data_IF_538158978255
#
_entry.id   IF_538158978255
#
_cell.length_a   1.000
_cell.length_b   1.000
_cell.length_c   1.000
_cell.angle_alpha   90.00
_cell.angle_beta   90.00
_cell.angle_gamma   90.00
#
_symmetry.space_group_name_H-M   'P 1'
#
loop_
_entity.id
_entity.type
_entity.pdbx_description
1 polymer ?
#
# COMPACT_ATOMS: atom_id res chain seq x y z
N UNK A 1 29.53 1.57 -17.30
CA UNK A 1 29.23 2.33 -16.29
C UNK A 1 27.81 2.36 -15.96
N UNK A 2 27.36 2.34 -15.04
CA UNK A 2 25.96 2.19 -15.09
C UNK A 2 25.28 3.59 -13.73
N UNK A 3 26.10 4.57 -14.37
CA UNK A 3 25.48 5.70 -13.74
C UNK A 3 24.72 6.96 -14.11
N UNK A 4 23.34 7.03 -13.27
CA UNK A 4 22.66 7.99 -14.18
C UNK A 4 23.22 9.34 -14.17
N UNK A 5 22.60 9.49 -15.77
CA UNK A 5 23.00 11.02 -16.42
C UNK A 5 21.86 12.01 -16.78
N UNK A 6 20.83 11.38 -16.57
CA UNK A 6 19.40 12.10 -16.74
C UNK A 6 18.41 11.74 -16.20
N UNK A 7 17.08 11.86 -15.95
CA UNK A 7 16.14 11.47 -15.90
C UNK A 7 15.02 11.75 -17.13
N UNK A 8 14.20 11.42 -17.20
CA UNK A 8 13.67 12.13 -18.51
C UNK A 8 11.92 11.67 -17.92
N UNK A 9 10.93 13.14 -18.23
CA UNK A 9 9.69 13.12 -17.51
C UNK A 9 8.95 13.14 -18.92
N UNK A 10 7.94 12.96 -18.75
CA UNK A 10 7.15 13.47 -19.67
C UNK A 10 4.97 13.96 -19.16
N UNK A 11 4.70 15.01 -19.80
CA UNK A 11 3.26 15.45 -18.94
C UNK A 11 2.47 14.45 -18.74
N UNK A 12 1.73 14.30 -17.80
CA UNK A 12 0.68 13.19 -17.74
C UNK A 12 -0.66 13.75 -17.49
N UNK A 13 -1.98 13.14 -17.61
CA UNK A 13 -2.93 13.68 -17.48
C UNK A 13 -3.69 12.00 -16.42
N UNK A 14 -4.91 12.25 -15.34
CA UNK A 14 -5.19 11.34 -14.85
C UNK A 14 -6.60 11.16 -15.33
N UNK A 15 -7.31 10.54 -15.50
CA UNK A 15 -8.65 10.76 -15.95
C UNK A 15 -9.22 8.72 -15.63
N UNK A 16 -10.05 8.98 -14.51
CA UNK A 16 -10.36 7.59 -13.81
C UNK A 16 -9.84 6.63 -13.68
N UNK A 17 -8.55 7.21 -12.68
CA UNK A 17 -7.70 6.67 -12.38
C UNK A 17 -6.22 5.76 -13.41
N UNK A 18 -7.09 6.19 -14.77
CA UNK A 18 -6.29 6.14 -15.90
C UNK A 18 -5.06 7.11 -16.32
N UNK A 19 -3.55 7.17 -16.44
CA UNK A 19 -2.63 7.37 -16.88
C UNK A 19 -2.57 7.68 -18.26
N UNK A 20 -2.40 9.03 -18.66
CA UNK A 20 -2.73 9.39 -20.25
C UNK A 20 -1.24 10.00 -19.79
N UNK A 21 -0.37 9.54 -21.41
CA UNK A 21 0.92 10.51 -21.40
C UNK A 21 0.33 11.40 -22.71
N UNK A 22 1.13 12.59 -22.37
CA UNK A 22 1.32 13.67 -23.48
C UNK A 22 2.35 13.41 -24.50
N UNK A 23 2.11 12.89 -25.47
CA UNK A 23 2.83 12.84 -26.69
C UNK A 23 3.68 14.42 -26.89
N UNK A 24 4.78 14.13 -27.26
CA UNK A 24 6.04 15.33 -27.43
C UNK A 24 6.20 16.12 -26.57
N UNK A 25 5.90 15.72 -24.80
CA UNK A 25 6.06 16.49 -23.82
C UNK A 25 7.50 16.00 -23.12
N UNK A 26 8.35 15.15 -23.74
CA UNK A 26 9.28 14.77 -22.87
C UNK A 26 10.16 15.54 -22.42
N UNK A 27 10.88 15.52 -21.60
CA UNK A 27 11.61 16.61 -21.22
C UNK A 27 12.99 15.85 -20.46
N UNK A 28 14.49 16.05 -20.66
CA UNK A 28 15.61 15.53 -20.01
C UNK A 28 16.64 16.69 -18.97
N UNK A 29 16.35 16.27 -17.83
CA UNK A 29 16.72 16.62 -16.62
C UNK A 29 18.20 16.00 -16.25
N UNK A 30 19.33 17.01 -16.52
CA UNK A 30 20.42 16.40 -15.96
C UNK A 30 20.48 15.97 -14.12
N UNK A 31 20.99 15.01 -14.02
CA UNK A 31 20.92 13.83 -12.72
C UNK A 31 22.02 13.32 -12.50
N UNK A 32 22.80 13.30 -11.33
CA UNK A 32 23.99 12.60 -10.86
C UNK A 32 23.51 11.45 -9.71
N UNK A 33 21.98 11.54 -9.69
CA UNK A 33 21.78 10.76 -8.04
C UNK A 33 20.13 10.80 -8.16
N UNK A 34 19.51 10.09 -8.22
CA UNK A 34 18.09 10.05 -7.99
C UNK A 34 17.31 9.24 -6.94
N UNK A 35 16.66 9.80 -6.11
CA UNK A 35 16.27 9.06 -4.95
C UNK A 35 14.30 9.04 -5.46
N UNK A 36 14.16 7.43 -4.90
CA UNK A 36 12.67 7.54 -5.20
C UNK A 36 12.09 7.42 -4.45
N UNK A 37 11.14 8.42 -4.27
CA UNK A 37 10.24 8.00 -2.84
C UNK A 37 8.25 8.84 -3.15
N UNK A 38 8.21 7.36 -3.76
CA UNK A 38 6.72 7.69 -4.59
C UNK A 38 5.62 6.72 -3.33
N UNK A 39 6.15 6.52 -2.51
CA UNK A 39 5.23 5.51 -1.42
C UNK A 39 5.13 4.46 -1.46
N UNK A 40 4.28 3.34 -1.16
CA UNK A 40 4.35 2.36 -0.79
C UNK A 40 3.56 1.29 -1.63
N UNK A 41 3.52 0.00 -2.15
CA UNK A 41 2.34 -0.83 -3.31
C UNK A 41 1.87 -1.69 -2.43
N UNK A 42 1.19 -1.44 -1.19
CA UNK A 42 0.72 -2.58 0.06
C UNK A 42 1.81 -3.05 0.62
N UNK A 43 1.61 -4.47 1.32
CA UNK A 43 2.01 -5.16 2.20
C UNK A 43 3.15 -6.50 1.30
N UNK A 44 4.04 -6.82 2.22
CA UNK A 44 4.75 -8.06 1.45
C UNK A 44 3.30 -9.36 0.84
N UNK A 45 3.73 -9.67 -0.67
CA UNK A 45 2.79 -10.58 -1.33
C UNK A 45 3.35 -12.19 -0.56
N UNK A 46 4.52 -12.03 0.11
CA UNK A 46 4.86 -13.64 0.34
C UNK A 46 3.63 -13.75 1.79
N UNK A 47 2.90 -13.21 2.37
CA UNK A 47 2.59 -13.20 3.32
C UNK A 47 0.79 -13.21 3.20
N UNK A 48 0.64 -12.38 2.26
CA UNK A 48 -1.02 -12.84 1.51
C UNK A 48 -1.12 -14.34 0.46
N UNK A 49 -0.20 -14.90 0.45
CA UNK A 49 -0.01 -16.04 -0.35
C UNK A 49 -0.05 -17.16 0.34
N UNK A 50 0.85 -16.92 1.43
CA UNK A 50 0.98 -17.95 2.42
C UNK A 50 -0.54 -18.38 2.99
N UNK A 51 -1.00 -17.33 3.28
CA UNK A 51 -2.38 -17.36 3.97
C UNK A 51 -3.26 -17.31 2.73
N UNK A 52 -3.50 -17.08 2.35
CA UNK A 52 -4.56 -16.56 0.66
C UNK A 52 -5.08 -15.79 1.52
N UNK A 53 -5.11 -14.78 1.77
CA UNK A 53 -5.71 -13.61 2.03
C UNK A 53 -6.08 -12.70 0.72
N UNK A 54 -7.61 -12.21 1.05
CA UNK A 54 -8.04 -11.64 0.06
C UNK A 54 -7.53 -10.05 0.34
N UNK A 55 -7.37 -9.32 -0.98
CA UNK A 55 -6.81 -7.59 -0.83
C UNK A 55 -8.12 -7.18 -1.34
N UNK A 56 -8.12 -5.51 -1.09
CA UNK A 56 -8.36 -4.58 -2.07
C UNK A 56 -8.13 -4.40 -3.29
N UNK A 57 -8.29 -3.39 -3.97
CA UNK A 57 -8.19 -2.70 -5.27
C UNK A 57 -6.72 -1.97 -4.98
N UNK A 58 -6.57 -1.42 -4.00
CA UNK A 58 -5.36 -1.20 -3.47
C UNK A 58 -4.16 -2.24 -2.83
N UNK A 59 -4.75 -3.50 -3.09
CA UNK A 59 -3.35 -4.24 -2.49
C UNK A 59 -3.24 -4.53 -1.33
N UNK A 60 -4.19 -4.04 -0.52
CA UNK A 60 -4.21 -3.94 1.38
C UNK A 60 -4.98 -5.13 1.62
N UNK A 61 -4.85 -5.34 2.46
CA UNK A 61 -5.13 -7.12 3.33
C UNK A 61 -7.19 -6.79 3.47
N UNK A 62 -7.90 -7.64 2.96
CA UNK A 62 -8.85 -6.84 3.38
C UNK A 62 -9.75 -7.55 4.53
N UNK A 63 -10.13 -6.89 5.65
CA UNK A 63 -11.28 -7.65 6.51
C UNK A 63 -12.31 -6.87 6.84
N UNK A 64 -13.23 -7.60 7.66
CA UNK A 64 -14.08 -7.26 8.06
C UNK A 64 -14.51 -5.63 9.08
N UNK A 65 -15.68 -5.58 9.70
CA UNK A 65 -15.40 -4.32 10.33
C UNK A 65 -14.89 -4.83 12.00
N UNK A 66 -14.90 -6.13 11.81
CA UNK A 66 -13.65 -6.26 13.52
C UNK A 66 -12.49 -6.84 13.04
N UNK A 67 -11.93 -6.58 12.33
CA UNK A 67 -10.76 -6.44 11.88
C UNK A 67 -10.52 -8.21 11.34
N UNK A 68 -11.50 -8.87 10.82
CA UNK A 68 -11.06 -10.19 10.69
C UNK A 68 -10.58 -10.30 8.84
N UNK A 69 -9.86 -11.39 8.89
CA UNK A 69 -9.61 -11.57 7.42
C UNK A 69 -10.47 -12.41 6.52
N UNK A 70 -10.41 -13.07 5.46
CA UNK A 70 -10.91 -14.09 5.37
C UNK A 70 -10.75 -15.48 5.60
N UNK A 71 -9.40 -15.49 6.40
CA UNK A 71 -9.46 -16.42 7.08
C UNK A 71 -9.65 -16.49 8.96
N UNK A 72 -10.74 -16.78 9.38
CA UNK A 72 -11.30 -16.62 10.91
C UNK A 72 -10.47 -16.34 11.84
N UNK A 73 -9.21 -16.93 11.77
CA UNK A 73 -7.76 -17.10 12.61
C UNK A 73 -6.68 -15.55 12.62
N UNK A 74 -7.06 -14.93 11.31
CA UNK A 74 -5.94 -14.08 10.95
C UNK A 74 -6.60 -12.99 10.84
N UNK A 75 -6.30 -11.95 12.06
CA UNK A 75 -6.80 -10.41 11.78
C UNK A 75 -5.48 -9.44 11.41
N UNK A 76 -6.08 -8.31 10.67
CA UNK A 76 -5.04 -7.11 10.05
C UNK A 76 -5.49 -5.97 10.39
N UNK A 77 -4.67 -4.94 10.50
CA UNK A 77 -4.71 -3.59 11.28
C UNK A 77 -3.60 -2.41 10.31
N UNK A 78 -3.68 -1.28 10.65
CA UNK A 78 -2.50 -0.33 10.61
C UNK A 78 -2.40 -0.52 9.00
N UNK A 79 -1.15 -0.17 8.71
CA UNK A 79 -0.75 0.14 7.31
C UNK A 79 -1.47 -1.11 6.09
N UNK A 80 -0.91 -1.99 6.32
CA UNK A 80 -1.25 -3.20 5.90
C UNK A 80 -2.62 -3.36 5.35
N UNK A 81 -3.76 -3.07 6.09
CA UNK A 81 -4.75 -2.72 6.03
C UNK A 81 -5.09 -1.65 5.52
N UNK A 82 -5.44 -0.43 6.00
CA UNK A 82 -5.75 0.94 5.20
C UNK A 82 -4.72 1.52 4.44
N UNK A 83 -3.92 1.22 3.88
CA UNK A 83 -2.52 1.83 3.57
C UNK A 83 -1.83 2.79 4.50
N UNK A 84 -0.45 3.08 3.93
CA UNK A 84 0.41 3.47 4.40
C UNK A 84 -0.22 5.31 4.97
N UNK A 85 -0.27 5.66 6.27
CA UNK A 85 -1.38 6.95 6.89
C UNK A 85 -0.46 7.34 8.23
N UNK A 86 -0.91 7.84 9.10
CA UNK A 86 -0.20 8.38 10.55
C UNK A 86 0.25 7.30 11.22
N UNK A 87 0.74 7.66 11.74
CA UNK A 87 1.32 6.44 12.90
C UNK A 87 0.37 6.38 14.26
N UNK A 88 -0.75 7.71 14.94
CA UNK A 88 -1.83 7.54 15.39
C UNK A 88 -2.85 7.19 14.88
N UNK A 89 -2.75 6.96 14.08
CA UNK A 89 -4.25 5.81 13.02
C UNK A 89 -4.24 4.37 13.10
N UNK A 90 -2.50 4.02 13.09
CA UNK A 90 -1.80 2.31 12.89
C UNK A 90 -2.55 2.44 14.75
N UNK A 91 -1.75 3.35 15.71
CA UNK A 91 -2.13 2.34 16.99
C UNK A 91 -3.74 2.52 17.47
N UNK A 92 -4.11 3.40 17.13
CA UNK A 92 -5.70 3.36 16.79
C UNK A 92 -5.71 2.16 17.09
N UNK A 93 -5.83 1.68 15.46
CA UNK A 93 -6.24 0.34 14.55
C UNK A 93 -5.98 -0.60 15.78
N UNK A 94 -4.35 -0.87 16.46
CA UNK A 94 -3.62 -1.82 17.13
C UNK A 94 -4.64 -1.95 18.48
N UNK A 95 -4.95 -1.00 19.26
CA UNK A 95 -5.91 -1.22 20.33
C UNK A 95 -6.93 -1.51 20.03
N UNK A 96 -8.13 -1.13 18.72
CA UNK A 96 -9.39 -1.89 18.65
C UNK A 96 -9.12 -3.31 18.06
N UNK A 97 -7.95 -3.63 17.04
CA UNK A 97 -8.15 -4.91 16.54
C UNK A 97 -7.61 -5.83 17.91
N UNK A 98 -6.86 -5.67 19.19
CA UNK A 98 -6.52 -6.57 20.40
C UNK A 98 -7.93 -6.60 21.03
N UNK A 99 -8.77 -5.07 21.09
CA UNK A 99 -10.24 -5.57 21.94
C UNK A 99 -11.43 -6.43 20.88
N UNK A 100 -11.16 -6.86 19.40
CA UNK A 100 -11.86 -7.70 18.93
C UNK A 100 -11.32 -9.08 19.14
N UNK A 101 -9.76 -8.97 19.17
CA UNK A 101 -8.95 -10.30 19.24
C UNK A 101 -9.18 -10.79 20.83
N UNK A 102 -9.53 -10.21 21.65
CA UNK A 102 -9.57 -10.79 23.46
C UNK A 102 -11.12 -11.08 23.06
N UNK A 103 -12.80 -10.47 22.46
CA UNK A 103 -13.73 -10.55 21.84
C UNK A 103 -13.89 -12.49 21.69
N UNK A 104 -12.98 -12.60 20.57
CA UNK A 104 -13.04 -13.54 19.92
C UNK A 104 -12.58 -14.86 20.74
N UNK A 105 -11.87 -14.71 21.30
CA UNK A 105 -10.86 -15.37 21.98
C UNK A 105 -12.11 -15.97 23.58
N UNK A 106 -12.87 -15.07 23.83
CA UNK A 106 -13.83 -15.43 24.99
C UNK A 106 -15.05 -16.07 24.24
N UNK A 107 -15.43 -16.62 23.68
CA UNK A 107 -16.33 -17.10 22.42
C UNK A 107 -15.78 -18.67 23.14
#
# INVERSE_FOLDING_TARGET
NNNVKYIKTVNIKNINDTIIEYPHTEKNWKADMVFISIGYDGPENSLINKFNLETTSHKNIKVSNDYVTNNPKIFASGDCRMGQSLVVWAMREGRNVAEKINEYLQK
#
